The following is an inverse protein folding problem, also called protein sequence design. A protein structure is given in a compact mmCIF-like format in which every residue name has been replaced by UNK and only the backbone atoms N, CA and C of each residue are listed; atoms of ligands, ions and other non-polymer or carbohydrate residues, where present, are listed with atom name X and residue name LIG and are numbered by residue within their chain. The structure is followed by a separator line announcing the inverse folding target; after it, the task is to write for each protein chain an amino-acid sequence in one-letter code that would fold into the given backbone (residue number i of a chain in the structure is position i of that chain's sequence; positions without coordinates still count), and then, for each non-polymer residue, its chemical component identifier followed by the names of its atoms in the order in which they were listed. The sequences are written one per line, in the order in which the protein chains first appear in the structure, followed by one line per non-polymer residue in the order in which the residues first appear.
data_IF_703058449236
#
_entry.id   IF_703058449236
#
_cell.length_a   1.000
_cell.length_b   1.000
_cell.length_c   1.000
_cell.angle_alpha   90.00
_cell.angle_beta   90.00
_cell.angle_gamma   90.00
#
_symmetry.space_group_name_H-M   'P 1'
#
loop_
_entity.id
_entity.type
_entity.pdbx_description
1 polymer ?
#
# COMPACT_ATOMS: atom_id res chain seq x y z
N UNK A 1 6.25 2.37 -26.63
CA UNK A 1 6.64 2.29 -25.22
C UNK A 1 6.71 3.97 -24.81
N UNK A 2 5.33 3.67 -23.90
CA UNK A 2 5.35 4.99 -22.86
C UNK A 2 6.30 5.20 -22.41
N UNK A 3 7.66 6.26 -22.16
CA UNK A 3 8.44 6.33 -21.34
C UNK A 3 7.87 6.19 -20.06
N UNK A 4 8.45 5.19 -19.14
CA UNK A 4 8.67 5.20 -17.46
C UNK A 4 8.92 6.53 -17.18
N UNK A 5 8.06 7.40 -16.42
CA UNK A 5 8.48 8.79 -15.68
C UNK A 5 8.81 8.72 -14.07
N UNK A 6 9.69 9.78 -13.86
CA UNK A 6 9.83 9.85 -12.29
C UNK A 6 8.45 10.00 -11.56
N UNK A 7 8.15 9.13 -10.23
CA UNK A 7 6.96 9.42 -9.39
C UNK A 7 5.51 8.22 -10.40
N UNK A 8 6.07 7.85 -11.85
CA UNK A 8 5.04 6.53 -12.32
C UNK A 8 5.12 5.26 -10.92
N UNK A 9 3.84 4.60 -10.82
CA UNK A 9 3.20 3.90 -9.93
C UNK A 9 3.14 2.52 -10.38
N UNK A 10 3.56 1.52 -10.10
CA UNK A 10 2.73 0.43 -11.32
C UNK A 10 2.51 -1.01 -10.03
N UNK A 11 1.29 -1.66 -10.14
CA UNK A 11 1.54 -3.24 -9.79
C UNK A 11 3.20 -4.23 -11.19
N UNK A 12 3.16 -5.45 -10.63
CA UNK A 12 3.75 -5.57 -11.67
C UNK A 12 3.27 -7.69 -11.23
N UNK A 13 3.66 -8.29 -12.65
CA UNK A 13 3.81 -9.67 -11.91
C UNK A 13 4.54 -10.20 -12.67
N UNK A 14 5.17 -11.41 -12.52
CA UNK A 14 5.85 -12.09 -13.35
C UNK A 14 5.73 -12.68 -14.08
N UNK A 15 6.47 -12.93 -15.31
CA UNK A 15 6.08 -13.41 -16.58
C UNK A 15 6.22 -14.90 -16.53
N UNK A 16 5.67 -15.35 -17.48
CA UNK A 16 5.16 -17.39 -17.46
C UNK A 16 6.86 -17.43 -17.03
N UNK A 17 7.04 -18.40 -15.94
CA UNK A 17 8.09 -19.12 -16.14
C UNK A 17 8.81 -19.11 -14.73
N UNK A 18 8.62 -17.82 -14.42
CA UNK A 18 9.17 -16.84 -13.53
C UNK A 18 9.10 -17.24 -11.93
N UNK A 19 8.81 -17.77 -11.16
CA UNK A 19 7.76 -18.41 -9.71
C UNK A 19 8.60 -17.56 -9.15
N UNK A 20 7.87 -17.12 -7.88
CA UNK A 20 8.04 -16.20 -6.32
C UNK A 20 9.24 -17.64 -5.65
N UNK A 21 9.80 -18.30 -6.12
CA UNK A 21 10.81 -19.76 -5.12
C UNK A 21 12.42 -18.89 -5.34
N UNK A 22 12.73 -17.92 -6.78
CA UNK A 22 13.95 -17.79 -6.70
C UNK A 22 14.53 -16.31 -6.23
N UNK A 23 13.78 -15.41 -5.25
CA UNK A 23 14.14 -13.72 -4.60
C UNK A 23 13.52 -14.06 -3.28
N UNK A 24 14.26 -13.69 -2.31
CA UNK A 24 13.19 -13.95 -0.85
C UNK A 24 12.85 -12.68 -0.19
N UNK A 25 13.25 -11.17 -1.22
CA UNK A 25 13.52 -10.06 -1.05
C UNK A 25 12.58 -8.77 -1.86
N UNK A 26 11.30 -9.56 -2.53
CA UNK A 26 10.36 -8.80 -3.39
C UNK A 26 8.92 -9.18 -2.92
N UNK A 27 8.39 -7.75 -2.21
CA UNK A 27 7.48 -7.98 -1.00
C UNK A 27 6.30 -8.44 -1.89
N UNK A 28 5.30 -9.32 -0.59
CA UNK A 28 4.48 -9.79 -1.13
C UNK A 28 2.93 -8.93 -1.61
N UNK A 29 3.13 -7.36 -2.30
CA UNK A 29 2.01 -6.66 -2.48
C UNK A 29 2.07 -6.20 -3.89
N UNK A 30 3.25 -7.05 -4.90
CA UNK A 30 3.51 -6.38 -6.23
C UNK A 30 3.51 -5.47 -6.72
N UNK A 31 3.68 -4.38 -5.85
CA UNK A 31 3.71 -2.78 -6.27
C UNK A 31 5.15 -2.28 -6.70
N UNK A 32 5.46 -1.67 -7.41
CA UNK A 32 6.47 -0.89 -7.28
C UNK A 32 6.30 0.87 -8.01
N UNK A 33 7.89 1.73 -7.42
CA UNK A 33 7.60 3.25 -7.93
C UNK A 33 8.60 3.55 -8.90
N UNK A 34 8.80 4.52 -9.97
CA UNK A 34 9.65 4.75 -10.51
C UNK A 34 10.39 6.08 -9.95
N UNK A 35 11.77 5.84 -9.95
CA UNK A 35 12.33 7.02 -9.54
C UNK A 35 13.70 7.27 -10.09
N UNK A 36 14.12 8.91 -10.27
CA UNK A 36 15.49 8.79 -10.49
C UNK A 36 16.49 8.90 -9.74
N UNK A 37 17.59 8.00 -9.54
CA UNK A 37 18.64 8.15 -9.46
C UNK A 37 19.43 9.16 -9.25
N UNK A 38 20.07 9.16 -8.38
CA UNK A 38 21.86 10.55 -8.61
C UNK A 38 22.58 10.53 -9.33
N UNK A 39 22.37 8.74 -10.64
CA UNK A 39 23.40 9.67 -11.99
C UNK A 39 21.59 9.75 -13.09
N UNK A 40 21.05 10.43 -12.54
CA UNK A 40 19.87 10.83 -13.85
C UNK A 40 19.23 9.15 -14.31
N UNK A 41 19.33 7.90 -14.20
CA UNK A 41 18.35 7.22 -14.70
C UNK A 41 17.21 6.68 -13.97
N UNK A 42 16.44 6.05 -14.28
CA UNK A 42 15.01 5.81 -13.91
C UNK A 42 15.09 4.50 -12.99
N UNK A 43 15.13 4.26 -12.21
CA UNK A 43 15.02 2.82 -11.50
C UNK A 43 13.62 2.58 -11.15
N UNK A 44 13.17 1.50 -10.65
CA UNK A 44 11.64 0.73 -9.80
C UNK A 44 11.78 0.16 -8.75
N UNK A 45 11.46 0.92 -7.66
CA UNK A 45 12.01 0.48 -6.32
C UNK A 45 10.69 0.16 -5.60
N UNK A 46 10.47 -1.34 -5.36
CA UNK A 46 9.38 -1.96 -4.50
C UNK A 46 8.69 -0.77 -3.33
N UNK A 47 7.53 -0.87 -3.40
CA UNK A 47 7.03 -0.33 -2.27
C UNK A 47 6.98 -0.21 -0.60
N UNK A 48 7.32 -1.62 -0.46
CA UNK A 48 7.72 -1.93 0.75
C UNK A 48 9.02 -1.55 1.33
N UNK A 49 9.98 -1.38 0.69
CA UNK A 49 11.04 -0.37 0.92
C UNK A 49 11.29 1.58 0.55
N UNK A 50 10.18 1.73 -0.27
CA UNK A 50 9.81 2.76 -0.30
C UNK A 50 9.53 3.87 0.62
N UNK A 51 10.38 5.15 1.29
CA UNK A 51 9.87 5.87 2.65
C UNK A 51 9.62 7.30 2.06
N UNK A 52 8.54 7.67 1.77
CA UNK A 52 7.57 8.76 1.69
C UNK A 52 8.37 10.05 2.16
N UNK A 53 9.04 9.99 3.07
CA UNK A 53 9.07 11.35 3.37
C UNK A 53 9.90 12.05 2.84
N UNK A 54 9.97 13.25 2.88
CA UNK A 54 10.55 14.54 1.86
C UNK A 54 11.73 15.33 2.57
N UNK A 55 12.54 15.08 3.19
CA UNK A 55 13.56 16.04 3.58
C UNK A 55 14.74 15.27 4.05
N UNK A 56 14.64 14.19 3.43
CA UNK A 56 16.36 13.87 3.06
C UNK A 56 16.29 13.99 1.24
N UNK A 57 17.63 14.68 1.00
CA UNK A 57 18.51 14.38 0.34
C UNK A 57 18.58 13.26 -0.05
N UNK A 58 17.74 12.38 -1.06
CA UNK A 58 17.97 10.87 -1.20
C UNK A 58 19.26 10.35 -1.57
N UNK A 59 19.85 10.47 -0.67
CA UNK A 59 20.86 9.34 -0.92
C UNK A 59 20.39 7.82 -1.53
N UNK A 60 20.90 7.56 -3.10
CA UNK A 60 20.24 6.24 -3.14
C UNK A 60 20.94 5.10 -2.86
N UNK A 61 22.17 6.22 -1.97
CA UNK A 61 22.84 4.95 -0.76
C UNK A 61 22.10 4.54 0.25
N UNK A 62 20.68 5.06 0.99
CA UNK A 62 20.54 4.30 2.27
C UNK A 62 19.95 3.35 1.42
N UNK A 63 19.40 3.16 0.08
CA UNK A 63 19.24 1.59 -0.73
C UNK A 63 19.80 1.06 -0.99
N UNK A 64 21.47 1.35 -1.03
CA UNK A 64 22.75 0.80 -0.46
C UNK A 64 22.98 -0.20 0.93
N UNK A 65 21.83 0.28 1.42
CA UNK A 65 21.73 -0.33 3.21
C UNK A 65 21.00 -2.32 3.01
N UNK A 66 20.79 -1.89 1.99
CA UNK A 66 20.52 -3.58 1.59
C UNK A 66 21.53 -3.45 0.43
N UNK A 67 22.71 -3.88 0.32
CA UNK A 67 23.82 -4.40 -1.10
C UNK A 67 23.15 -5.50 -1.84
N UNK A 68 21.57 -5.23 -1.93
CA UNK A 68 21.20 -6.03 -3.37
C UNK A 68 20.72 -4.80 -4.05
N UNK A 69 20.38 -3.59 -4.17
CA UNK A 69 19.77 -2.52 -5.25
C UNK A 69 20.68 -2.19 -6.41
N UNK A 70 21.88 -2.90 -6.27
CA UNK A 70 22.87 -2.89 -7.12
C UNK A 70 24.01 -3.85 -7.77
N UNK A 71 24.23 -4.80 -6.74
CA UNK A 71 24.50 -6.27 -7.06
C UNK A 71 23.42 -7.34 -7.27
N UNK A 72 22.42 -7.15 -6.51
CA UNK A 72 21.43 -8.43 -6.66
C UNK A 72 19.58 -8.34 -7.13
N UNK A 73 19.17 -7.01 -6.98
CA UNK A 73 18.78 -6.46 -8.29
C UNK A 73 19.49 -5.48 -9.60
N UNK A 74 19.55 -7.14 -10.02
CA UNK A 74 18.90 -7.07 -11.47
C UNK A 74 17.62 -6.28 -11.71
N UNK A 75 17.44 -5.18 -11.79
CA UNK A 75 16.22 -4.22 -11.61
C UNK A 75 14.81 -4.98 -11.79
N UNK A 76 13.61 -4.44 -11.83
CA UNK A 76 12.27 -4.86 -12.54
C UNK A 76 12.76 -4.43 -13.50
N UNK A 77 13.26 -5.61 -14.55
CA UNK A 77 13.82 -5.16 -16.08
C UNK A 77 12.59 -5.84 -16.53
N UNK A 78 11.62 -5.11 -17.74
CA UNK A 78 11.04 -4.74 -18.30
C UNK A 78 10.83 -6.46 -18.95
N UNK A 79 12.24 -7.31 -19.36
CA UNK A 79 12.21 -8.56 -19.56
C UNK A 79 11.69 -9.56 -18.50
N UNK A 80 11.71 -9.34 -17.60
CA UNK A 80 10.92 -10.59 -16.36
C UNK A 80 9.16 -10.23 -15.60
N UNK A 81 9.06 -9.00 -15.85
CA UNK A 81 8.13 -8.33 -15.37
C UNK A 81 6.89 -8.25 -16.51
N UNK A 82 5.96 -8.42 -16.51
CA UNK A 82 4.52 -7.09 -16.76
C UNK A 82 4.42 -5.94 -15.43
N UNK A 83 4.06 -5.29 -16.17
CA UNK A 83 4.11 -3.93 -15.28
C UNK A 83 2.73 -3.12 -15.60
N UNK A 84 1.82 -3.20 -14.82
CA UNK A 84 0.71 -2.28 -15.12
C UNK A 84 0.51 -1.06 -14.53
N UNK A 85 0.53 0.10 -15.17
CA UNK A 85 0.57 1.71 -14.49
C UNK A 85 -0.87 1.65 -14.23
N UNK A 86 -0.42 2.46 -12.70
CA UNK A 86 -1.76 2.79 -12.42
C UNK A 86 -1.53 4.57 -11.89
N UNK A 87 -0.80 5.32 -11.62
CA UNK A 87 -1.23 6.41 -11.14
C UNK A 87 0.80 7.26 -11.61
N UNK A 88 0.72 8.33 -11.27
CA UNK A 88 1.94 9.27 -11.12
C UNK A 88 1.94 9.64 -9.43
N UNK A 89 2.45 9.15 -8.90
CA UNK A 89 2.72 9.55 -7.16
C UNK A 89 2.92 10.93 -6.61
N UNK A 90 3.55 12.01 -7.66
CA UNK A 90 4.35 12.87 -7.62
C UNK A 90 2.62 13.96 -8.30
N UNK A 91 1.74 13.43 -8.38
CA UNK A 91 0.22 14.25 -8.38
C UNK A 91 -0.55 13.58 -7.07
N UNK A 92 -0.14 12.67 -6.39
CA UNK A 92 -0.55 12.31 -5.37
C UNK A 92 -0.17 13.13 -4.03
N UNK A 93 -0.84 12.91 -2.63
CA UNK A 93 -0.12 13.40 -1.65
C UNK A 93 -0.94 12.01 -0.31
N UNK A 94 -0.16 11.87 0.43
CA UNK A 94 -0.21 11.11 1.52
C UNK A 94 -1.41 11.29 2.66
N UNK A 95 -1.97 10.40 2.83
CA UNK A 95 -2.98 10.56 3.85
C UNK A 95 -2.28 9.28 4.77
N UNK A 96 -3.64 9.77 6.17
CA UNK A 96 -3.31 9.31 7.10
C UNK A 96 -4.31 8.06 6.97
N UNK A 97 -4.03 6.46 7.78
CA UNK A 97 -4.90 5.20 7.35
C UNK A 97 -6.52 5.14 8.15
N UNK A 98 -6.42 6.06 9.14
CA UNK A 98 -7.79 7.06 9.81
C UNK A 98 -8.43 7.64 8.79
N UNK A 99 -7.74 8.62 8.08
CA UNK A 99 -8.27 9.45 7.35
C UNK A 99 -8.89 8.95 6.28
N UNK A 100 -8.49 7.54 5.61
CA UNK A 100 -8.15 7.71 4.06
C UNK A 100 -9.66 7.43 3.62
N UNK A 101 -10.90 6.59 4.29
CA UNK A 101 -12.47 6.91 4.26
C UNK A 101 -12.77 7.84 3.96
N UNK A 102 -12.19 8.92 4.13
CA UNK A 102 -12.68 10.32 4.26
C UNK A 102 -12.61 11.25 2.79
N UNK A 103 -12.05 10.63 1.96
CA UNK A 103 -11.69 10.56 0.81
C UNK A 103 -12.10 9.74 -0.42
N UNK A 104 -12.65 10.22 -1.84
CA UNK A 104 -12.83 8.95 -2.59
C UNK A 104 -12.13 8.43 -4.26
N UNK A 105 -10.99 9.06 -3.81
CA UNK A 105 -9.72 7.96 -4.45
C UNK A 105 -8.82 8.32 -4.40
N UNK A 106 -8.75 7.75 -3.11
CA UNK A 106 -7.45 6.86 -2.13
C UNK A 106 -7.10 5.71 -2.79
N UNK A 107 -5.74 5.84 -3.43
CA UNK A 107 -4.87 4.45 -3.67
C UNK A 107 -4.04 3.90 -2.17
N UNK A 108 -4.09 2.64 -2.42
CA UNK A 108 -3.07 1.56 -1.29
C UNK A 108 -1.83 1.74 -2.14
N UNK A 109 -0.93 2.66 -1.28
CA UNK A 109 0.64 2.46 -1.71
C UNK A 109 1.78 1.29 -1.55
N UNK A 110 1.34 0.71 -0.59
CA UNK A 110 2.22 -0.14 -0.06
C UNK A 110 2.52 -0.15 1.97
N UNK A 111 2.93 -1.65 1.83
CA UNK A 111 2.92 -1.58 3.55
C UNK A 111 4.37 -1.28 3.86
N UNK A 112 4.34 -0.38 4.96
CA UNK A 112 5.75 0.11 5.58
C UNK A 112 5.68 0.33 6.67
N UNK A 113 6.06 -0.10 7.88
CA UNK A 113 5.57 -0.20 9.83
C UNK A 113 4.15 -0.10 9.56
N UNK A 114 3.37 0.57 8.70
CA UNK A 114 2.16 0.98 8.53
C UNK A 114 1.08 0.74 7.04
N UNK A 115 -0.06 0.64 7.65
CA UNK A 115 -0.39 0.86 5.56
C UNK A 115 -0.52 2.52 5.01
N UNK A 116 0.41 2.40 3.99
CA UNK A 116 0.43 3.80 2.91
C UNK A 116 -0.66 3.77 2.03
N UNK A 117 -1.31 5.04 2.14
CA UNK A 117 -2.05 5.37 1.28
C UNK A 117 -2.21 6.97 1.06
N UNK A 118 -2.69 7.15 -0.41
CA UNK A 118 -1.86 8.52 -1.37
C UNK A 118 -3.28 8.92 -1.38
N UNK A 119 -4.02 10.35 -2.02
CA UNK A 119 -4.94 10.87 -2.73
C UNK A 119 -4.35 11.65 -3.78
N UNK A 120 -5.36 12.31 -4.78
CA UNK A 120 -4.81 13.15 -5.22
C UNK A 120 -4.81 14.40 -5.07
N UNK A 121 -3.57 15.23 -4.87
CA UNK A 121 -3.13 16.53 -4.68
C UNK A 121 -4.39 17.27 -4.82
N UNK A 122 -5.37 18.20 -3.99
CA UNK A 122 -6.04 19.06 -4.06
C UNK A 122 -7.25 18.51 -3.66
N UNK A 123 -7.52 17.57 -3.89
CA UNK A 123 -9.01 16.50 -3.51
C UNK A 123 -9.30 16.59 -1.76
N UNK A 124 -10.09 17.43 -1.74
CA UNK A 124 -11.12 17.84 -0.38
C UNK A 124 -11.58 16.69 0.17
N UNK A 125 -12.21 16.41 1.49
CA UNK A 125 -12.68 15.25 2.00
C UNK A 125 -14.07 15.44 1.00
N UNK A 126 -14.70 14.19 0.58
CA UNK A 126 -16.06 14.02 0.04
C UNK A 126 -16.75 13.73 1.30
N UNK A 127 -18.03 14.21 1.42
CA UNK A 127 -19.25 14.10 2.00
C UNK A 127 -19.95 12.88 1.95
N UNK A 128 -19.99 12.69 0.72
CA UNK A 128 -20.29 10.95 0.65
C UNK A 128 -19.29 10.24 1.07
N UNK A 129 -17.75 10.14 1.31
CA UNK A 129 -16.85 9.40 1.34
C UNK A 129 -17.37 8.89 2.92
N UNK A 130 -17.54 10.21 3.86
CA UNK A 130 -17.31 10.59 5.00
C UNK A 130 -18.63 9.81 5.36
N UNK A 131 -19.70 9.92 4.84
CA UNK A 131 -21.77 9.43 4.75
C UNK A 131 -21.12 8.10 4.83
N UNK A 132 -20.88 7.30 4.26
CA UNK A 132 -20.34 5.56 4.28
C UNK A 132 -19.81 5.50 5.27
N UNK A 133 -18.54 5.86 5.75
CA UNK A 133 -17.83 5.81 6.68
C UNK A 133 -18.52 6.15 7.62
N UNK A 134 -18.89 6.52 8.43
CA UNK A 134 -20.11 6.97 9.65
C UNK A 134 -21.49 5.48 9.53
N UNK A 135 -21.52 5.22 7.87
CA UNK A 135 -23.10 3.91 8.04
C UNK A 135 -22.39 2.75 8.46
N UNK A 136 -21.21 2.57 7.56
CA UNK A 136 -20.06 1.72 7.71
C UNK A 136 -19.82 1.49 9.53
N UNK A 137 -19.57 2.38 10.24
CA UNK A 137 -19.39 2.47 11.61
C UNK A 137 -20.49 2.06 12.14
N UNK A 138 -21.49 2.39 11.82
CA UNK A 138 -22.78 2.32 12.25
C UNK A 138 -23.38 0.98 12.37
N UNK A 139 -23.11 0.85 11.39
CA UNK A 139 -23.64 -1.19 11.25
C UNK A 139 -22.57 -1.67 11.70
N UNK A 140 -21.49 -1.49 11.98
CA UNK A 140 -20.50 -2.42 12.66
C UNK A 140 -20.90 -1.99 14.12
N UNK A 141 -21.45 -1.13 14.63
CA UNK A 141 -21.67 -0.73 16.20
C UNK A 141 -22.74 -2.15 16.51
N UNK A 142 -23.68 -1.82 15.72
CA UNK A 142 -25.06 -2.69 15.96
C UNK A 142 -24.88 -4.02 15.80
N UNK A 143 -23.83 -4.31 14.77
CA UNK A 143 -23.28 -6.12 14.86
C UNK A 143 -22.50 -6.60 16.00
N UNK A 144 -21.46 -5.51 16.26
CA UNK A 144 -20.96 -5.76 18.06
C UNK A 144 -21.97 -5.71 19.00
N UNK A 145 -22.87 -4.61 18.99
CA UNK A 145 -23.82 -4.89 19.92
C UNK A 145 -24.83 -6.33 19.90
N UNK A 146 -25.38 -6.27 18.90
CA UNK A 146 -26.18 -7.79 18.54
C UNK A 146 -24.96 -9.06 19.00
N UNK A 147 -23.98 -8.79 18.68
CA UNK A 147 -22.79 -10.24 19.36
C UNK A 147 -22.58 -10.32 20.63
N UNK A 148 -22.29 -8.84 21.45
CA UNK A 148 -22.18 -9.10 22.51
C UNK A 148 -23.93 -9.68 23.65
N UNK A 149 -25.14 -9.06 23.23
CA UNK A 149 -26.32 -9.43 23.62
C UNK A 149 -26.40 -11.25 23.12
N UNK A 150 -25.76 -11.79 22.25
CA UNK A 150 -25.85 -13.48 22.28
C UNK A 150 -24.89 -13.89 23.26
N UNK A 151 -23.62 -13.20 23.55
CA UNK A 151 -22.45 -13.46 23.99
C UNK A 151 -23.01 -13.76 25.70
N UNK A 152 -24.06 -12.54 26.26
CA UNK A 152 -24.63 -12.95 27.71
C UNK A 152 -25.61 -13.73 27.75
N UNK A 153 -26.40 -13.76 26.60
CA UNK A 153 -27.56 -14.89 26.63
C UNK A 153 -26.98 -16.22 26.64
N UNK A 154 -25.73 -16.77 26.09
CA UNK A 154 -25.56 -17.64 25.79
C UNK A 154 -24.36 -18.14 27.14
N UNK A 155 -23.63 -17.22 27.69
CA UNK A 155 -23.18 -16.89 29.15
C UNK A 155 -24.39 -17.47 30.49
N UNK A 156 -25.16 -16.62 30.20
CA UNK A 156 -26.49 -16.72 31.07
C UNK A 156 -26.70 -17.98 31.70
N UNK A 157 -27.45 -19.25 30.17
CA UNK A 157 -27.02 -20.13 29.80
C UNK A 157 -26.52 -21.25 30.57
N UNK A 158 -25.04 -20.70 30.39
CA UNK A 158 -24.84 -21.66 31.12
C UNK A 158 -24.16 -21.78 32.57
N UNK A 159 -24.16 -20.68 32.98
CA UNK A 159 -24.35 -20.43 34.41
C UNK A 159 -25.42 -21.07 34.99
N UNK A 160 -27.12 -20.63 34.56
CA UNK A 160 -27.69 -21.66 35.30
C UNK A 160 -27.63 -23.26 34.77
N UNK A 161 -27.17 -23.95 34.20
CA UNK A 161 -27.22 -25.17 34.10
C UNK A 161 -25.80 -26.02 34.71
N UNK A 162 -25.07 -24.99 35.38
CA UNK A 162 -24.07 -25.22 36.93
C UNK A 162 -24.51 -24.79 38.07
N UNK A 163 -25.84 -24.05 38.12
CA UNK A 163 -26.63 -24.07 38.99
C UNK A 163 -27.33 -25.09 39.78
#
# INVERSE_FOLDING_TARGET
MTSIKDGDYFNYSYKTGLGPSSDPYWCRDRRCVARTDKQGDIVLIDTYNYWPFKDREYDADIFTYTGLAREYSKYVTEDKFDLEFICNLNDYEYVKDYEKDEYENVIFVGYQCDRLWAKPKGEGKSKAAILKKLESQLEKAYSDQRSAELSIEWITEQIEELK
#
